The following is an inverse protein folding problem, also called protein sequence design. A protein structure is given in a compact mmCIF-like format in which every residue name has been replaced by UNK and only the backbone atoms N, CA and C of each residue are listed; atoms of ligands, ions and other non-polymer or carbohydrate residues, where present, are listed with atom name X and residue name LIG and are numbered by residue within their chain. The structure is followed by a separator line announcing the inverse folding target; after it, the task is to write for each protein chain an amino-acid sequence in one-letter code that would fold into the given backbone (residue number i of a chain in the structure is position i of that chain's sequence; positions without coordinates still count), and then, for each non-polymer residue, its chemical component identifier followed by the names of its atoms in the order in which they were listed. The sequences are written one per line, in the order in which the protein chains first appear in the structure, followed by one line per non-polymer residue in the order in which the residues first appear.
data_IF_044889399857
#
_entry.id   IF_044889399857
#
_cell.length_a   1.000
_cell.length_b   1.000
_cell.length_c   1.000
_cell.angle_alpha   90.00
_cell.angle_beta   90.00
_cell.angle_gamma   90.00
#
_symmetry.space_group_name_H-M   'P 1'
#
loop_
_entity.id
_entity.type
_entity.pdbx_description
1 polymer ?
#
# COMPACT_ATOMS: atom_id res chain seq x y z
N UNK A 1 -8.53 -36.97 -31.56
CA UNK A 1 -7.42 -36.41 -31.05
C UNK A 1 -7.38 -35.44 -30.03
N UNK A 2 -7.39 -34.84 -28.84
CA UNK A 2 -7.62 -33.55 -28.27
C UNK A 2 -6.67 -32.84 -28.00
N UNK A 3 -6.26 -31.74 -28.72
CA UNK A 3 -4.91 -30.88 -28.21
C UNK A 3 -4.76 -30.83 -27.08
N UNK A 4 -3.21 -31.38 -26.79
CA UNK A 4 -2.54 -30.71 -26.14
C UNK A 4 -2.73 -29.25 -25.81
N UNK A 5 -3.23 -28.63 -25.55
CA UNK A 5 -2.84 -27.19 -25.04
C UNK A 5 -2.24 -26.81 -23.93
N UNK A 6 -0.43 -26.94 -24.35
CA UNK A 6 0.19 -27.14 -23.05
C UNK A 6 -0.30 -25.82 -22.06
N UNK A 7 0.04 -26.30 -20.57
CA UNK A 7 0.00 -26.38 -19.10
C UNK A 7 0.79 -25.60 -19.17
N UNK A 8 1.15 -24.59 -18.28
CA UNK A 8 2.20 -23.13 -17.98
C UNK A 8 1.87 -24.02 -16.50
N UNK A 9 3.64 -24.05 -16.27
CA UNK A 9 3.95 -24.17 -15.18
C UNK A 9 3.26 -24.11 -14.11
N UNK A 10 3.26 -24.27 -12.78
CA UNK A 10 2.89 -23.22 -11.69
C UNK A 10 3.90 -22.42 -11.28
N UNK A 11 3.02 -21.09 -11.45
CA UNK A 11 3.76 -19.61 -11.22
C UNK A 11 4.73 -20.14 -10.04
N UNK A 12 6.23 -19.86 -9.48
CA UNK A 12 6.62 -20.03 -8.45
C UNK A 12 7.32 -18.42 -8.01
N UNK A 13 6.73 -17.89 -6.78
CA UNK A 13 7.17 -16.36 -6.80
C UNK A 13 8.96 -16.69 -6.30
N UNK A 14 9.84 -15.73 -6.78
CA UNK A 14 11.12 -15.41 -5.91
C UNK A 14 11.40 -14.08 -6.20
N UNK A 15 10.73 -13.22 -4.40
CA UNK A 15 11.07 -12.05 -3.92
C UNK A 15 12.85 -11.88 -3.98
N UNK A 16 13.33 -10.84 -3.78
CA UNK A 16 14.99 -10.86 -3.64
C UNK A 16 14.89 -10.78 -2.11
N UNK A 17 15.82 -11.47 -1.95
CA UNK A 17 16.01 -12.03 -0.20
C UNK A 17 16.75 -10.26 0.33
N UNK A 18 15.90 -9.67 1.15
CA UNK A 18 16.12 -8.42 2.05
C UNK A 18 16.38 -8.72 3.72
N UNK A 19 15.97 -9.73 4.06
CA UNK A 19 16.06 -10.21 5.08
C UNK A 19 17.15 -9.69 6.12
N UNK A 20 18.53 -9.28 5.39
CA UNK A 20 20.07 -8.81 6.11
C UNK A 20 19.76 -7.78 6.25
N UNK A 21 18.53 -6.60 5.16
CA UNK A 21 19.04 -5.06 5.29
C UNK A 21 18.53 -4.70 5.92
N UNK A 22 19.36 -3.81 6.87
CA UNK A 22 19.47 -2.65 7.81
C UNK A 22 18.75 -1.38 7.38
N UNK A 23 17.71 -1.06 7.31
CA UNK A 23 17.10 0.87 6.96
C UNK A 23 17.38 1.42 8.19
N UNK A 24 18.13 2.57 7.75
CA UNK A 24 17.75 3.27 8.59
C UNK A 24 17.13 3.78 9.48
N UNK A 25 16.88 4.34 10.70
CA UNK A 25 15.76 5.26 11.07
C UNK A 25 15.21 6.55 10.37
N UNK A 26 16.18 7.50 9.84
CA UNK A 26 16.13 8.53 9.06
C UNK A 26 15.00 7.97 7.80
N UNK A 27 15.14 6.67 7.89
CA UNK A 27 13.95 6.63 6.66
C UNK A 27 13.06 5.80 6.94
N UNK A 28 12.37 5.62 8.18
CA UNK A 28 11.11 5.43 8.20
C UNK A 28 9.87 6.43 8.14
N UNK A 29 10.65 7.89 8.05
CA UNK A 29 9.41 9.05 7.82
C UNK A 29 8.95 8.65 6.25
N UNK A 30 10.31 8.27 5.82
CA UNK A 30 9.20 7.92 3.87
C UNK A 30 9.08 6.80 4.05
N UNK A 31 9.46 5.84 4.88
CA UNK A 31 8.65 4.57 4.56
C UNK A 31 6.76 4.90 4.71
N UNK A 32 6.53 5.46 6.06
CA UNK A 32 5.06 6.06 6.20
C UNK A 32 4.70 6.75 4.85
N UNK A 33 5.52 7.93 4.34
CA UNK A 33 4.94 8.30 3.28
C UNK A 33 4.84 8.04 1.98
N UNK A 34 5.77 6.30 1.92
CA UNK A 34 5.25 5.80 0.53
C UNK A 34 4.05 4.80 0.85
N UNK A 35 3.53 4.60 2.14
CA UNK A 35 2.31 3.84 2.49
C UNK A 35 1.08 4.35 2.26
N UNK A 36 1.36 5.85 2.29
CA UNK A 36 0.31 6.78 2.47
C UNK A 36 0.01 6.91 0.60
N UNK A 37 1.47 7.02 0.36
CA UNK A 37 0.67 7.55 -1.39
C UNK A 37 0.67 6.14 -2.05
N UNK A 38 0.93 4.92 -1.67
CA UNK A 38 0.59 3.57 -2.32
C UNK A 38 -1.08 3.59 -2.05
N UNK A 39 -1.51 3.76 -0.64
CA UNK A 39 -2.75 3.76 -0.40
C UNK A 39 -3.76 4.42 -1.55
N UNK A 40 -3.31 5.72 -1.45
CA UNK A 40 -3.48 7.43 -2.22
C UNK A 40 -3.61 6.48 -3.60
N UNK A 41 -2.76 6.34 -4.46
CA UNK A 41 -2.68 6.30 -6.07
C UNK A 41 -3.61 4.61 -5.91
N UNK A 42 -3.75 3.76 -5.19
CA UNK A 42 -4.86 3.01 -5.35
C UNK A 42 -6.23 3.70 -5.04
N UNK A 43 -6.54 4.01 -4.56
CA UNK A 43 -7.73 4.75 -4.06
C UNK A 43 -8.15 5.25 -5.05
N UNK A 44 -7.53 6.44 -6.01
CA UNK A 44 -7.87 7.32 -6.87
C UNK A 44 -7.52 6.87 -7.39
N UNK A 45 -7.09 5.32 -8.18
CA UNK A 45 -7.28 4.57 -9.44
C UNK A 45 -8.90 3.79 -9.48
N UNK A 46 -9.30 3.41 -8.06
CA UNK A 46 -10.81 2.57 -7.67
C UNK A 46 -11.35 4.02 -8.32
N UNK A 47 -11.11 4.83 -7.54
CA UNK A 47 -12.34 6.19 -7.79
C UNK A 47 -12.51 6.17 -8.99
N UNK A 48 -11.56 6.57 -9.85
CA UNK A 48 -11.14 6.53 -11.57
C UNK A 48 -12.26 5.29 -12.23
N UNK A 49 -12.53 4.37 -11.72
CA UNK A 49 -12.71 3.37 -12.43
C UNK A 49 -14.20 2.98 -11.62
N UNK A 50 -14.76 4.10 -11.03
CA UNK A 50 -16.22 3.95 -10.48
C UNK A 50 -16.51 3.37 -9.36
N UNK A 51 -15.23 2.97 -8.70
CA UNK A 51 -15.67 2.61 -7.32
C UNK A 51 -16.01 3.96 -6.46
N UNK A 52 -16.70 3.24 -5.21
CA UNK A 52 -16.92 4.15 -3.93
C UNK A 52 -16.70 3.97 -2.37
N UNK A 53 -16.71 4.52 -1.63
CA UNK A 53 -16.80 3.70 -0.13
C UNK A 53 -17.87 2.89 -0.10
N UNK A 54 -18.30 1.73 0.77
CA UNK A 54 -19.08 1.20 1.10
C UNK A 54 -18.49 0.14 2.34
N UNK A 55 -19.48 -0.12 3.00
CA UNK A 55 -19.12 -1.04 4.82
C UNK A 55 -18.57 -2.36 4.48
N UNK A 56 -19.22 -2.91 3.13
CA UNK A 56 -18.87 -4.20 2.39
C UNK A 56 -17.69 -4.47 0.98
N UNK A 57 -17.34 -4.75 0.52
CA UNK A 57 -16.71 -4.89 -0.83
C UNK A 57 -17.38 -5.18 -1.86
N UNK A 58 -18.08 -4.76 -2.82
CA UNK A 58 -18.59 -5.37 -4.01
C UNK A 58 -18.58 -5.08 -5.16
N UNK A 59 -18.18 -6.07 -5.76
CA UNK A 59 -17.50 -5.37 -7.55
C UNK A 59 -18.38 -5.53 -8.40
N UNK A 60 -19.71 -5.75 -8.00
CA UNK A 60 -21.16 -5.39 -8.88
C UNK A 60 -21.73 -4.31 -8.21
N UNK A 61 -22.08 -3.65 -7.06
CA UNK A 61 -21.80 -2.35 -6.99
C UNK A 61 -20.51 -1.29 -6.66
N UNK A 62 -19.94 -1.69 -7.35
CA UNK A 62 -18.25 -1.31 -6.97
C UNK A 62 -18.13 -0.60 -6.13
N UNK A 63 -18.35 -1.39 -4.68
CA UNK A 63 -17.97 -0.64 -2.92
C UNK A 63 -16.61 -1.64 -2.36
N UNK A 64 -16.16 -0.30 -1.97
CA UNK A 64 -14.43 -1.15 -1.15
C UNK A 64 -14.75 -0.54 0.11
N UNK A 65 -14.48 -1.11 1.36
CA UNK A 65 -14.57 -0.41 2.69
C UNK A 65 -13.32 0.34 3.03
N UNK A 66 -12.13 0.44 2.40
CA UNK A 66 -11.00 1.15 2.42
C UNK A 66 -11.09 2.23 1.51
N UNK A 67 -11.83 2.54 0.82
CA UNK A 67 -12.11 3.86 -0.14
C UNK A 67 -11.94 4.74 1.09
N UNK A 68 -11.20 5.29 1.75
CA UNK A 68 -11.11 6.17 2.69
C UNK A 68 -10.15 6.73 3.20
N UNK A 69 -9.74 7.72 3.84
CA UNK A 69 -8.08 8.59 3.99
C UNK A 69 -7.63 7.34 4.66
N UNK A 70 -5.86 7.21 4.24
CA UNK A 70 -4.75 6.18 5.05
C UNK A 70 -4.84 6.97 6.41
N UNK A 71 -4.79 7.71 6.71
CA UNK A 71 -5.08 8.11 8.43
C UNK A 71 -6.33 7.22 9.40
N UNK A 72 -7.72 6.57 8.52
CA UNK A 72 -8.68 6.10 9.20
C UNK A 72 -8.87 4.77 9.08
N UNK A 73 -7.85 4.47 8.08
CA UNK A 73 -7.72 2.87 8.37
C UNK A 73 -6.89 2.31 9.43
N UNK A 74 -7.29 0.79 9.74
CA UNK A 74 -7.24 0.21 11.08
C UNK A 74 -6.34 -0.06 10.74
N UNK A 75 -4.77 -0.55 11.78
CA UNK A 75 -3.69 -0.46 12.16
C UNK A 75 -3.00 -1.68 10.97
N UNK A 76 -4.10 -2.77 11.27
CA UNK A 76 -3.62 -3.78 10.20
C UNK A 76 -3.61 -3.80 8.76
N UNK A 77 -4.65 -2.51 8.37
CA UNK A 77 -4.46 -2.37 7.25
C UNK A 77 -2.74 -1.50 6.58
N UNK A 78 -3.11 -0.70 7.15
CA UNK A 78 -1.91 0.11 6.94
C UNK A 78 -0.83 -0.45 7.41
N UNK A 79 -0.43 -1.82 7.97
CA UNK A 79 0.77 -2.24 8.00
C UNK A 79 0.95 -3.43 6.62
N UNK A 80 -0.26 -3.08 6.27
CA UNK A 80 0.07 -4.17 4.72
C UNK A 80 0.75 -3.19 3.85
N UNK A 81 0.49 -1.51 3.58
CA UNK A 81 1.14 -0.77 2.96
C UNK A 81 2.14 -0.52 3.58
N UNK A 82 2.92 -0.77 4.79
CA UNK A 82 4.19 -0.25 5.31
C UNK A 82 5.02 -1.07 5.45
N UNK A 83 4.62 -2.67 4.99
CA UNK A 83 5.06 -4.04 4.90
C UNK A 83 5.44 -3.79 3.19
N UNK A 84 4.89 -3.32 2.18
CA UNK A 84 5.17 -3.18 1.27
C UNK A 84 6.21 -2.18 0.94
N UNK A 85 6.30 -0.86 1.33
CA UNK A 85 6.71 0.83 1.58
C UNK A 85 8.30 -0.32 1.87
N UNK A 86 8.44 -0.78 3.07
CA UNK A 86 9.54 -1.35 4.00
C UNK A 86 9.99 -2.44 2.54
N UNK A 87 9.68 -3.37 2.48
CA UNK A 87 10.35 -3.86 1.42
C UNK A 87 10.68 -3.47 0.32
N UNK A 88 9.83 -2.52 -0.26
CA UNK A 88 10.71 -1.15 -1.33
C UNK A 88 11.90 -0.86 -0.94
N UNK A 89 11.82 -0.15 -0.16
CA UNK A 89 12.99 0.74 0.51
C UNK A 89 14.21 -0.32 1.03
N UNK A 90 14.05 -1.57 1.49
CA UNK A 90 15.38 -2.57 1.50
C UNK A 90 15.59 -3.13 0.61
N UNK A 91 15.24 -3.27 -0.64
CA UNK A 91 15.43 -3.71 -1.87
C UNK A 91 16.50 -2.74 -2.53
N UNK A 92 15.91 -1.25 -2.57
CA UNK A 92 17.17 -0.42 -3.45
C UNK A 92 18.11 -0.61 -2.58
N UNK A 93 18.04 -0.85 -1.18
CA UNK A 93 18.88 -0.24 -0.19
C UNK A 93 19.71 -1.72 -0.69
N UNK A 94 19.36 -2.86 -1.08
CA UNK A 94 20.30 -4.34 -1.00
C UNK A 94 21.16 -3.95 -2.71
N UNK A 95 20.47 -3.10 -3.48
CA UNK A 95 21.12 -2.95 -4.74
C UNK A 95 22.17 -1.44 -4.91
N UNK A 96 22.55 -1.83 -3.53
CA UNK A 96 23.41 -0.72 -3.64
C UNK A 96 23.01 0.94 -3.90
N UNK A 97 22.20 1.14 -3.88
CA UNK A 97 21.34 2.43 -3.81
C UNK A 97 21.51 2.79 -2.59
N UNK A 98 22.02 4.87 -2.36
CA UNK A 98 21.70 5.46 -0.91
C UNK A 98 20.61 6.56 -0.78
N UNK A 99 19.53 6.49 -0.14
CA UNK A 99 18.50 7.50 0.28
C UNK A 99 19.61 8.09 1.38
N UNK A 100 19.27 9.50 0.99
CA UNK A 100 19.16 10.09 2.48
C UNK A 100 17.83 11.37 2.21
N UNK A 101 18.07 11.73 3.56
CA UNK A 101 16.85 12.83 3.75
C UNK A 101 17.35 13.58 3.69
N UNK A 102 16.27 15.22 3.02
CA UNK A 102 16.30 15.79 2.07
C UNK A 102 17.17 16.99 2.82
N UNK A 103 18.21 17.96 2.62
CA UNK A 103 18.94 19.01 3.34
C UNK A 103 18.17 20.17 3.94
N UNK A 104 17.05 20.11 3.05
CA UNK A 104 15.41 20.98 3.10
C UNK A 104 14.12 20.18 3.14
N UNK A 105 13.68 21.15 3.62
CA UNK A 105 12.16 20.64 3.71
C UNK A 105 11.62 20.40 2.30
N UNK A 106 11.12 20.02 1.87
CA UNK A 106 10.55 19.89 0.49
C UNK A 106 9.66 21.02 0.87
N UNK A 107 9.67 22.33 0.24
CA UNK A 107 8.43 23.36 0.25
C UNK A 107 7.64 22.86 -0.51
N UNK A 108 6.36 22.92 0.14
CA UNK A 108 4.92 22.73 -0.70
C UNK A 108 4.27 21.43 -0.64
N UNK A 109 4.45 20.18 0.08
CA UNK A 109 3.23 19.44 0.24
C UNK A 109 2.32 19.60 1.72
N UNK A 110 1.38 19.96 1.40
CA UNK A 110 0.26 20.00 2.45
C UNK A 110 -0.19 18.49 2.96
N UNK A 111 0.87 17.64 2.68
CA UNK A 111 0.65 16.24 3.44
C UNK A 111 1.26 16.10 5.26
N UNK A 112 1.58 17.30 5.83
CA UNK A 112 1.81 17.74 6.94
C UNK A 112 0.63 17.87 8.03
N UNK A 113 -0.76 18.17 7.30
CA UNK A 113 -1.55 18.00 7.74
C UNK A 113 -1.89 16.67 8.40
N UNK A 114 -1.61 16.00 9.41
CA UNK A 114 -2.69 15.01 10.39
C UNK A 114 -4.27 15.06 10.16
N UNK A 115 -4.65 14.91 9.64
CA UNK A 115 -6.50 15.51 9.01
C UNK A 115 -6.82 14.88 10.62
N UNK A 116 -7.17 15.18 11.51
CA UNK A 116 -8.62 14.80 12.85
C UNK A 116 -8.80 13.69 12.23
N UNK A 117 -8.84 12.46 12.75
CA UNK A 117 -9.40 11.20 12.18
C UNK A 117 -11.10 11.47 12.52
N UNK A 118 -12.08 11.23 11.39
CA UNK A 118 -13.44 11.49 11.37
C UNK A 118 -13.44 9.54 11.39
N UNK A 119 -13.95 9.30 12.47
CA UNK A 119 -14.26 8.20 12.81
C UNK A 119 -15.40 7.17 12.32
N UNK A 120 -14.93 6.88 11.15
CA UNK A 120 -15.52 5.49 10.14
C UNK A 120 -15.01 4.15 10.71
N UNK A 121 -15.36 3.54 11.59
CA UNK A 121 -15.02 2.32 12.14
C UNK A 121 -15.71 1.11 10.61
N UNK A 122 -15.07 0.72 10.41
CA UNK A 122 -15.01 -0.21 9.16
C UNK A 122 -15.61 -1.41 10.10
N UNK A 123 -16.96 -1.81 9.91
CA UNK A 123 -17.46 -3.07 10.35
C UNK A 123 -17.25 -4.52 10.48
N UNK A 124 -16.73 -4.93 11.13
CA UNK A 124 -16.07 -5.96 11.21
C UNK A 124 -17.39 -7.10 10.85
N UNK A 125 -17.23 -7.54 9.30
CA UNK A 125 -18.61 -8.37 9.31
C UNK A 125 -19.07 -8.86 7.60
N UNK A 126 -17.44 -8.42 7.00
CA UNK A 126 -18.18 -9.11 5.81
C UNK A 126 -16.39 -9.59 5.21
N UNK A 127 -16.92 -11.41 4.78
CA UNK A 127 -16.27 -11.92 4.46
C UNK A 127 -14.76 -11.52 3.24
N UNK A 128 -14.00 -11.65 3.22
CA UNK A 128 -13.53 -10.78 2.13
C UNK A 128 -13.31 -12.20 1.18
N UNK A 129 -13.86 -11.74 0.01
CA UNK A 129 -13.66 -13.07 -0.99
C UNK A 129 -12.84 -12.42 -2.13
#
# INVERSE_FOLDING_TARGET
MKDRAGQQPPWTPRPVDTEDVKVPESLYALIEVLAENAHDNWARRRLSEGWRYGPCRSDSEKTHPLLIPYADLSHEEQEADRVLALETVKLILRYGYTLHEPAHEVRGDPAGTLHPGSSGHAPHGCDQE
#
